data_IF_690578180714
#
_entry.id   IF_690578180714
#
_cell.length_a   1.000
_cell.length_b   1.000
_cell.length_c   1.000
_cell.angle_alpha   90.00
_cell.angle_beta   90.00
_cell.angle_gamma   90.00
#
_symmetry.space_group_name_H-M   'P 1'
#
loop_
_entity.id
_entity.type
_entity.pdbx_description
1 polymer ?
#
# COMPACT_ATOMS: atom_id res chain seq x y z
N UNK A 1 -8.29 -38.09 35.33
CA UNK A 1 -6.93 -39.20 34.95
C UNK A 1 -6.97 -38.23 33.33
N UNK A 2 -6.30 -37.50 33.36
CA UNK A 2 -4.36 -37.42 33.21
C UNK A 2 -3.96 -38.42 31.78
N UNK A 3 -2.85 -37.29 31.31
CA UNK A 3 -2.45 -36.31 31.39
C UNK A 3 -1.13 -36.37 29.92
N UNK A 4 -1.03 -35.60 28.56
CA UNK A 4 -0.08 -34.35 28.85
C UNK A 4 0.94 -35.29 28.25
N UNK A 5 1.83 -34.56 26.82
CA UNK A 5 3.29 -33.57 26.44
C UNK A 5 3.83 -34.58 25.85
N UNK A 6 4.46 -33.75 24.34
CA UNK A 6 5.63 -33.88 23.90
C UNK A 6 5.29 -33.48 22.64
N UNK A 7 5.93 -32.35 22.32
CA UNK A 7 7.82 -31.69 21.59
C UNK A 7 7.16 -32.12 20.88
N UNK A 8 8.36 -30.94 20.19
CA UNK A 8 9.44 -30.70 18.73
C UNK A 8 10.19 -31.81 17.85
N UNK A 9 9.47 -32.03 16.51
CA UNK A 9 10.41 -32.43 15.81
C UNK A 9 11.08 -31.14 14.96
N UNK A 10 12.33 -30.81 14.89
CA UNK A 10 12.67 -30.06 13.97
C UNK A 10 13.72 -30.87 13.36
N UNK A 11 13.25 -31.13 12.21
CA UNK A 11 13.78 -32.31 11.42
C UNK A 11 14.63 -31.08 10.38
N UNK A 12 15.70 -30.72 10.90
CA UNK A 12 16.00 -29.80 10.40
C UNK A 12 17.15 -31.07 9.38
N UNK A 13 16.93 -31.62 8.72
CA UNK A 13 18.04 -32.65 8.09
C UNK A 13 18.87 -31.76 6.99
N UNK A 14 20.34 -31.60 7.83
CA UNK A 14 21.76 -31.48 7.74
C UNK A 14 21.93 -32.17 7.59
N UNK A 15 22.10 -32.72 6.20
CA UNK A 15 23.07 -33.79 5.45
C UNK A 15 23.99 -33.30 5.38
N UNK A 16 24.95 -34.00 6.09
CA UNK A 16 26.02 -34.11 6.01
C UNK A 16 26.79 -35.41 5.18
N UNK A 17 27.50 -34.69 4.16
CA UNK A 17 28.12 -36.12 3.25
C UNK A 17 29.36 -37.11 4.03
N UNK A 18 28.97 -37.79 4.67
CA UNK A 18 30.14 -38.69 5.02
C UNK A 18 30.94 -39.25 4.77
N UNK A 19 31.23 -38.52 3.44
CA UNK A 19 32.34 -38.91 2.79
C UNK A 19 33.53 -37.66 2.49
N UNK A 20 34.53 -37.17 3.53
CA UNK A 20 35.54 -36.38 3.05
C UNK A 20 35.38 -36.23 1.69
N UNK A 21 35.15 -34.98 1.11
CA UNK A 21 35.43 -34.51 -0.46
C UNK A 21 37.33 -34.67 -0.75
N UNK A 22 37.86 -35.25 -0.69
CA UNK A 22 39.22 -35.07 -1.00
C UNK A 22 39.81 -34.33 -2.14
N UNK A 23 39.59 -32.63 -2.18
CA UNK A 23 40.39 -32.12 -3.33
C UNK A 23 41.59 -32.44 -3.57
N UNK A 24 41.97 -32.74 -4.92
CA UNK A 24 43.30 -33.22 -5.56
C UNK A 24 44.35 -31.62 -4.99
N UNK A 25 45.17 -31.57 -4.30
CA UNK A 25 46.25 -30.61 -3.86
C UNK A 25 46.45 -29.49 -4.92
N UNK A 26 46.04 -30.10 -6.47
CA UNK A 26 46.23 -29.29 -7.35
C UNK A 26 45.09 -28.14 -7.83
N UNK A 27 43.93 -28.73 -7.10
CA UNK A 27 42.89 -28.01 -7.40
C UNK A 27 42.85 -26.78 -6.30
N UNK A 28 42.90 -27.41 -5.01
CA UNK A 28 43.20 -26.85 -3.90
C UNK A 28 43.88 -25.40 -3.95
N UNK A 29 45.58 -25.65 -4.56
CA UNK A 29 46.26 -24.82 -5.25
C UNK A 29 45.88 -23.90 -6.19
N UNK A 30 45.16 -24.26 -7.38
CA UNK A 30 44.87 -22.95 -8.09
C UNK A 30 43.40 -22.86 -7.78
N UNK A 31 42.55 -23.30 -6.57
CA UNK A 31 41.62 -22.31 -5.79
C UNK A 31 42.57 -21.03 -4.52
N UNK A 32 43.66 -21.63 -4.33
CA UNK A 32 44.38 -20.77 -2.95
C UNK A 32 44.53 -19.46 -4.16
N UNK A 33 45.50 -19.72 -5.07
CA UNK A 33 46.27 -18.88 -6.48
C UNK A 33 45.17 -17.59 -6.66
N UNK A 34 43.46 -18.47 -7.10
CA UNK A 34 43.11 -17.82 -7.19
C UNK A 34 41.57 -16.33 -6.25
N UNK A 35 42.23 -17.17 -4.97
CA UNK A 35 41.71 -16.61 -3.58
C UNK A 35 42.79 -15.43 -3.46
N UNK A 36 43.83 -15.73 -3.94
CA UNK A 36 44.84 -14.52 -3.45
C UNK A 36 45.17 -13.43 -4.37
N UNK A 37 44.52 -13.73 -5.62
CA UNK A 37 44.19 -12.15 -6.82
C UNK A 37 43.03 -11.39 -6.74
N UNK A 38 43.17 -10.09 -6.58
CA UNK A 38 42.40 -9.02 -6.27
C UNK A 38 41.21 -9.07 -7.31
N UNK A 39 41.42 -10.00 -8.47
CA UNK A 39 40.22 -10.39 -9.33
C UNK A 39 40.03 -11.11 -10.20
N UNK A 40 38.53 -11.06 -10.96
CA UNK A 40 38.31 -12.26 -11.49
C UNK A 40 39.22 -12.53 -12.89
N UNK A 41 39.90 -13.63 -13.04
CA UNK A 41 40.65 -13.75 -14.30
C UNK A 41 39.90 -13.54 -15.52
N UNK A 42 40.53 -13.35 -16.53
CA UNK A 42 40.11 -12.49 -17.64
C UNK A 42 39.23 -13.64 -18.79
N UNK A 43 39.90 -15.08 -18.34
CA UNK A 43 39.26 -15.98 -19.14
C UNK A 43 37.90 -16.66 -18.21
N UNK A 44 38.08 -16.71 -16.77
CA UNK A 44 36.50 -16.45 -16.59
C UNK A 44 35.36 -15.79 -16.49
N UNK A 45 35.96 -14.70 -16.57
CA UNK A 45 34.76 -13.56 -17.37
C UNK A 45 34.34 -13.55 -18.52
N UNK A 46 35.22 -14.04 -19.60
CA UNK A 46 34.80 -14.41 -20.99
C UNK A 46 33.93 -15.78 -20.73
N UNK A 47 33.97 -16.46 -20.30
CA UNK A 47 33.16 -17.76 -19.74
C UNK A 47 31.89 -17.25 -19.33
N UNK A 48 31.44 -16.56 -18.08
CA UNK A 48 30.48 -16.05 -17.74
C UNK A 48 29.65 -14.87 -18.35
N UNK A 49 30.73 -14.31 -19.28
CA UNK A 49 29.57 -13.29 -20.30
C UNK A 49 29.17 -14.44 -21.50
N UNK A 50 29.98 -15.15 -21.69
CA UNK A 50 29.11 -15.93 -22.66
C UNK A 50 27.83 -16.65 -22.23
N UNK A 51 28.04 -17.51 -21.01
CA UNK A 51 27.06 -17.71 -20.36
C UNK A 51 25.59 -16.64 -19.90
N UNK A 52 26.24 -16.19 -19.92
CA UNK A 52 24.74 -14.54 -19.83
C UNK A 52 24.36 -14.61 -20.97
N UNK A 53 25.25 -14.18 -22.08
CA UNK A 53 24.25 -14.22 -23.14
C UNK A 53 23.69 -14.82 -24.20
N UNK A 54 24.25 -16.31 -23.94
CA UNK A 54 23.66 -17.29 -23.77
C UNK A 54 22.02 -17.65 -23.15
N UNK A 55 22.17 -17.12 -22.27
CA UNK A 55 21.02 -17.26 -21.35
C UNK A 55 20.05 -16.16 -21.54
N UNK A 56 20.14 -15.11 -21.42
CA UNK A 56 19.47 -13.76 -22.78
C UNK A 56 19.00 -13.95 -23.49
N UNK A 57 19.97 -14.80 -24.53
CA UNK A 57 19.22 -14.47 -25.80
C UNK A 57 18.24 -16.12 -26.01
N UNK A 58 18.58 -17.46 -25.22
CA UNK A 58 17.00 -17.91 -24.80
C UNK A 58 16.19 -17.03 -24.40
N UNK A 59 15.99 -16.46 -22.84
CA UNK A 59 14.83 -16.27 -22.70
C UNK A 59 14.22 -14.60 -23.64
N UNK A 60 14.82 -14.57 -24.43
CA UNK A 60 14.93 -13.28 -25.24
C UNK A 60 13.57 -13.67 -26.67
N UNK A 61 14.38 -15.25 -27.05
CA UNK A 61 13.37 -15.70 -28.01
C UNK A 61 11.79 -16.70 -27.13
N UNK A 62 12.38 -17.26 -26.16
CA UNK A 62 11.19 -17.46 -25.10
C UNK A 62 10.10 -16.39 -25.15
N UNK A 63 10.57 -15.31 -24.68
CA UNK A 63 9.16 -13.79 -24.62
C UNK A 63 9.07 -13.47 -25.75
N UNK A 64 9.37 -13.72 -26.93
CA UNK A 64 9.13 -13.27 -28.57
C UNK A 64 8.18 -14.22 -29.05
N UNK A 65 8.49 -15.63 -28.42
CA UNK A 65 7.02 -16.63 -28.92
C UNK A 65 5.88 -16.46 -28.21
N UNK A 66 6.06 -16.36 -26.97
CA UNK A 66 4.67 -15.79 -26.01
C UNK A 66 4.19 -14.80 -26.10
N UNK A 67 4.74 -13.36 -27.17
CA UNK A 67 4.50 -12.66 -27.56
C UNK A 67 3.79 -12.62 -28.57
N UNK A 68 4.21 -13.29 -29.44
CA UNK A 68 3.27 -14.18 -30.96
C UNK A 68 2.37 -14.80 -30.49
N UNK A 69 1.96 -15.55 -29.57
CA UNK A 69 1.31 -16.35 -28.88
C UNK A 69 0.01 -15.42 -28.52
N UNK A 70 0.06 -14.24 -27.38
CA UNK A 70 -0.73 -13.11 -27.17
C UNK A 70 -1.09 -12.73 -28.04
N UNK A 71 -0.46 -12.11 -29.04
CA UNK A 71 -0.95 -11.16 -30.58
C UNK A 71 -2.01 -12.40 -31.26
N UNK A 72 -1.73 -13.70 -30.92
CA UNK A 72 -2.46 -14.40 -32.08
C UNK A 72 -4.37 -14.76 -31.30
N UNK A 73 -3.93 -14.50 -29.54
CA UNK A 73 -4.79 -14.76 -28.81
C UNK A 73 -5.97 -13.28 -28.96
N UNK A 74 -5.38 -12.06 -29.00
CA UNK A 74 -5.64 -11.12 -29.60
C UNK A 74 -6.33 -10.58 -30.35
N UNK A 75 -6.09 -11.05 -31.80
CA UNK A 75 -6.35 -11.49 -33.06
C UNK A 75 -7.85 -12.16 -33.24
N UNK A 76 -7.79 -13.16 -32.87
CA UNK A 76 -9.06 -14.34 -32.54
C UNK A 76 -9.59 -14.00 -31.63
N UNK A 77 -9.68 -13.02 -30.66
CA UNK A 77 -10.82 -12.42 -29.44
C UNK A 77 -11.27 -11.06 -30.18
N UNK A 78 -10.64 -10.30 -31.14
CA UNK A 78 -10.81 -9.55 -31.82
C UNK A 78 -11.80 -9.93 -33.03
N UNK A 79 -11.63 -10.77 -33.90
CA UNK A 79 -12.43 -11.29 -34.99
C UNK A 79 -13.61 -11.81 -34.68
N UNK A 80 -13.53 -12.75 -33.03
CA UNK A 80 -14.81 -13.14 -32.16
C UNK A 80 -15.61 -11.85 -32.12
N UNK A 81 -15.29 -10.57 -31.29
CA UNK A 81 -16.04 -9.98 -30.86
C UNK A 81 -16.55 -8.70 -32.19
N UNK A 82 -16.02 -8.99 -33.10
CA UNK A 82 -16.38 -8.34 -34.57
C UNK A 82 -17.33 -9.34 -35.01
N UNK A 83 -17.30 -10.39 -35.44
CA UNK A 83 -18.44 -11.51 -35.99
C UNK A 83 -20.23 -11.29 -34.93
N UNK A 84 -19.37 -11.34 -33.55
CA UNK A 84 -20.73 -11.02 -32.51
C UNK A 84 -21.30 -10.00 -32.30
N UNK A 85 -20.23 -8.77 -32.63
CA UNK A 85 -21.41 -7.37 -32.85
C UNK A 85 -21.68 -7.02 -34.39
N UNK A 86 -21.11 -7.65 -35.33
CA UNK A 86 -22.08 -7.84 -36.39
C UNK A 86 -23.31 -8.66 -36.44
N UNK A 87 -23.04 -9.84 -35.98
CA UNK A 87 -24.41 -10.42 -35.47
C UNK A 87 -25.23 -9.63 -34.61
N UNK A 88 -24.99 -8.98 -33.39
CA UNK A 88 -25.97 -7.83 -32.97
C UNK A 88 -26.68 -6.82 -33.63
N UNK A 89 -25.76 -6.72 -34.65
CA UNK A 89 -26.17 -5.53 -35.81
C UNK A 89 -27.21 -5.95 -36.76
N UNK A 90 -26.54 -7.06 -37.17
CA UNK A 90 -27.46 -7.89 -38.45
C UNK A 90 -28.70 -8.54 -37.93
N UNK A 91 -28.54 -8.44 -36.22
CA UNK A 91 -30.29 -9.57 -36.00
C UNK A 91 -31.28 -8.38 -35.30
N UNK A 92 -31.13 -7.03 -35.66
CA UNK A 92 -31.72 -6.21 -35.01
C UNK A 92 -33.29 -6.04 -35.34
N UNK A 93 -34.14 -7.00 -35.53
CA UNK A 93 -35.44 -7.02 -36.17
C UNK A 93 -36.44 -7.72 -35.45
N UNK A 94 -36.02 -8.33 -34.32
CA UNK A 94 -37.20 -9.30 -33.91
C UNK A 94 -37.33 -9.64 -32.11
N UNK A 95 -35.52 -8.72 -31.32
CA UNK A 95 -35.20 -8.95 -30.20
C UNK A 95 -35.19 -7.91 -29.44
N UNK A 96 -35.55 -6.36 -30.15
CA UNK A 96 -35.41 -5.07 -29.72
C UNK A 96 -35.63 -4.81 -28.39
N UNK A 97 -36.97 -4.99 -28.33
CA UNK A 97 -37.70 -4.58 -27.32
C UNK A 97 -37.34 -5.61 -25.53
N UNK A 98 -37.18 -6.71 -25.75
CA UNK A 98 -36.67 -7.46 -24.84
C UNK A 98 -35.21 -6.86 -24.26
N UNK A 99 -33.96 -6.79 -24.98
CA UNK A 99 -32.73 -6.61 -24.68
C UNK A 99 -32.60 -5.33 -24.66
N UNK A 100 -33.46 -4.28 -24.92
CA UNK A 100 -33.34 -2.61 -24.55
C UNK A 100 -33.67 -2.51 -22.96
N UNK A 101 -34.69 -3.17 -22.75
CA UNK A 101 -34.94 -3.28 -21.38
C UNK A 101 -33.96 -3.59 -20.11
N UNK A 102 -33.08 -5.03 -20.48
CA UNK A 102 -32.58 -6.18 -20.22
C UNK A 102 -31.37 -5.18 -19.79
N UNK A 103 -30.54 -4.41 -20.98
CA UNK A 103 -29.50 -3.49 -21.66
C UNK A 103 -29.81 -2.01 -20.47
N UNK A 104 -30.66 -1.71 -20.38
CA UNK A 104 -31.27 -0.41 -20.07
C UNK A 104 -31.06 -0.47 -18.16
N UNK A 105 -31.62 -2.11 -17.51
CA UNK A 105 -31.31 -1.98 -16.46
C UNK A 105 -30.25 -2.43 -15.84
N UNK A 106 -29.43 -3.25 -16.92
CA UNK A 106 -27.51 -3.63 -16.40
C UNK A 106 -26.79 -2.79 -16.61
N UNK A 107 -27.27 -1.16 -17.59
CA UNK A 107 -26.81 0.07 -17.53
C UNK A 107 -26.76 0.78 -16.06
N UNK A 108 -28.16 0.86 -15.98
CA UNK A 108 -28.53 1.54 -14.50
C UNK A 108 -28.32 1.01 -13.65
N UNK A 109 -27.56 -0.74 -13.72
CA UNK A 109 -27.01 -1.36 -12.43
C UNK A 109 -25.51 -1.17 -12.19
N UNK A 110 -25.16 -0.81 -13.82
CA UNK A 110 -23.74 -0.65 -13.87
C UNK A 110 -23.29 0.82 -13.23
N UNK A 111 -23.95 1.91 -13.76
CA UNK A 111 -24.00 3.23 -13.34
C UNK A 111 -24.39 3.54 -11.93
N UNK A 112 -24.98 2.44 -11.03
CA UNK A 112 -25.20 2.57 -9.55
C UNK A 112 -24.35 2.02 -8.74
N UNK A 113 -23.46 0.95 -9.49
CA UNK A 113 -22.02 0.65 -8.90
C UNK A 113 -20.57 1.06 -8.96
N UNK A 114 -20.56 2.03 -10.22
CA UNK A 114 -19.72 3.18 -10.28
C UNK A 114 -20.06 3.80 -9.94
N UNK A 115 -20.77 4.69 -9.17
CA UNK A 115 -21.31 5.58 -8.78
C UNK A 115 -20.49 5.44 -7.17
N UNK A 116 -21.68 4.47 -6.15
CA UNK A 116 -20.74 3.67 -5.41
C UNK A 116 -19.32 3.57 -5.02
N UNK A 117 -18.98 3.14 -6.24
CA UNK A 117 -17.03 3.21 -6.46
C UNK A 117 -16.78 4.36 -5.82
N UNK A 118 -17.25 5.13 -6.87
CA UNK A 118 -16.31 6.52 -7.30
C UNK A 118 -16.86 7.36 -5.59
N UNK A 119 -17.90 7.21 -5.23
CA UNK A 119 -17.69 8.03 -3.71
C UNK A 119 -16.93 7.01 -2.79
N UNK A 120 -16.77 5.72 -2.59
CA UNK A 120 -15.63 5.00 -2.21
C UNK A 120 -13.95 5.40 -2.59
N UNK A 121 -13.81 5.42 -3.39
CA UNK A 121 -12.90 6.25 -3.79
C UNK A 121 -12.14 7.78 -3.54
N UNK A 122 -13.38 8.58 -3.86
CA UNK A 122 -13.38 9.96 -3.43
C UNK A 122 -12.80 9.68 -1.56
N UNK A 123 -13.86 9.10 -0.93
CA UNK A 123 -13.42 8.97 0.75
C UNK A 123 -11.71 8.06 1.08
N UNK A 124 -11.63 7.52 0.22
CA UNK A 124 -10.34 7.05 0.66
C UNK A 124 -9.00 8.12 0.13
N UNK A 125 -9.62 8.69 -0.99
CA UNK A 125 -8.42 9.70 -1.03
C UNK A 125 -8.55 10.85 -0.23
N UNK A 126 -9.95 11.21 0.35
CA UNK A 126 -9.75 12.42 1.52
C UNK A 126 -8.99 11.96 2.68
N UNK A 127 -9.24 10.19 3.14
CA UNK A 127 -8.85 9.52 4.31
C UNK A 127 -7.43 9.81 3.78
N UNK A 128 -6.51 9.65 3.00
CA UNK A 128 -5.20 9.34 2.23
C UNK A 128 -4.46 10.83 2.48
N UNK A 129 -5.38 12.01 2.19
CA UNK A 129 -4.74 13.32 2.11
C UNK A 129 -4.83 13.75 3.74
N UNK A 130 -5.54 13.43 4.51
CA UNK A 130 -5.43 13.66 5.63
C UNK A 130 -4.14 13.02 6.45
N UNK A 131 -4.31 11.98 5.87
CA UNK A 131 -2.93 11.11 6.38
C UNK A 131 -1.72 12.20 5.80
N UNK A 132 -1.59 12.49 4.78
CA UNK A 132 -0.71 12.96 4.23
C UNK A 132 -0.25 14.50 4.97
N UNK A 133 -1.40 15.20 4.82
CA UNK A 133 -1.42 16.10 5.89
C UNK A 133 -1.32 16.43 7.22
N UNK A 134 -0.73 15.33 7.86
CA UNK A 134 -1.23 15.17 9.45
C UNK A 134 0.39 16.05 9.75
N UNK A 135 -0.45 17.12 10.82
CA UNK A 135 0.71 17.92 10.83
C UNK A 135 1.96 17.76 11.38
N UNK A 136 2.23 16.20 12.16
CA UNK A 136 3.71 16.00 12.58
C UNK A 136 4.55 15.59 11.39
N UNK A 137 3.57 15.08 9.71
CA UNK A 137 4.09 14.81 8.51
C UNK A 137 5.22 16.29 8.26
N UNK A 138 4.21 17.52 7.86
CA UNK A 138 4.60 19.01 8.26
C UNK A 138 5.77 19.32 8.90
N UNK A 139 5.84 18.99 9.96
CA UNK A 139 6.48 19.12 10.89
C UNK A 139 8.19 18.50 10.52
N UNK A 140 8.17 17.02 10.13
CA UNK A 140 9.37 16.27 9.71
C UNK A 140 9.60 17.71 8.76
N UNK A 141 8.62 17.69 7.16
CA UNK A 141 8.92 18.20 6.45
C UNK A 141 9.56 19.30 6.69
N UNK A 142 9.65 20.27 7.56
CA UNK A 142 10.13 21.35 8.23
C UNK A 142 11.00 21.48 9.01
N UNK A 143 11.77 20.24 9.93
CA UNK A 143 12.78 19.57 10.16
C UNK A 143 13.67 19.67 9.11
N UNK A 144 13.42 18.57 8.29
CA UNK A 144 14.15 18.26 7.30
C UNK A 144 14.84 19.23 6.24
N UNK A 145 13.95 20.24 6.00
CA UNK A 145 14.35 22.28 5.27
C UNK A 145 15.10 22.20 6.13
N UNK A 146 14.86 22.10 7.05
CA UNK A 146 16.54 22.84 8.56
C UNK A 146 17.47 22.12 8.43
N UNK A 147 17.55 20.89 8.29
CA UNK A 147 18.80 20.45 8.00
C UNK A 147 19.52 20.56 6.60
N UNK A 148 18.56 20.78 5.62
CA UNK A 148 19.23 20.73 3.73
C UNK A 148 19.73 22.35 4.11
N UNK A 149 19.12 23.59 4.43
CA UNK A 149 19.40 24.87 4.85
C UNK A 149 20.55 24.61 5.40
N UNK A 150 21.03 24.56 6.85
CA UNK A 150 22.05 24.43 7.61
C UNK A 150 23.32 24.03 6.84
N UNK A 151 23.25 22.75 6.29
CA UNK A 151 24.29 22.05 4.94
C UNK A 151 24.46 23.04 3.98
N UNK A 152 23.57 23.18 3.35
CA UNK A 152 23.72 24.60 2.34
C UNK A 152 24.63 25.96 2.74
N UNK A 153 23.84 26.04 3.99
CA UNK A 153 24.95 27.59 4.40
C UNK A 153 26.11 27.01 5.25
N UNK A 154 26.71 25.61 5.49
CA UNK A 154 27.79 25.52 5.95
C UNK A 154 28.60 24.36 5.66
N UNK A 155 28.82 24.74 3.97
CA UNK A 155 29.70 23.57 3.46
C UNK A 155 31.10 23.20 3.83
N UNK A 156 31.91 23.81 4.39
CA UNK A 156 33.22 23.23 4.81
C UNK A 156 33.29 23.19 6.25
N UNK A 157 31.76 23.56 7.06
CA UNK A 157 31.77 23.06 8.43
C UNK A 157 30.36 22.38 8.98
N UNK A 158 29.99 21.13 7.95
CA UNK A 158 28.56 20.77 8.20
C UNK A 158 28.58 19.67 9.47
N UNK A 159 29.46 19.25 10.44
CA UNK A 159 29.85 19.26 12.08
C UNK A 159 28.79 19.97 12.74
N UNK A 160 29.09 21.61 12.28
CA UNK A 160 27.86 22.64 13.17
C UNK A 160 26.48 22.02 13.05
N UNK A 161 25.93 21.22 11.99
CA UNK A 161 24.14 21.14 11.76
C UNK A 161 23.91 20.33 12.73
N UNK A 162 24.57 19.38 13.64
CA UNK A 162 24.15 18.35 14.59
C UNK A 162 22.98 19.02 14.87
N UNK A 163 22.69 19.76 15.36
CA UNK A 163 21.62 20.24 16.53
C UNK A 163 20.28 20.19 15.22
N UNK A 164 19.88 20.47 13.78
CA UNK A 164 19.07 20.48 13.12
C UNK A 164 19.17 18.68 12.59
N UNK A 165 19.94 18.19 12.65
CA UNK A 165 20.03 16.21 12.44
C UNK A 165 19.58 16.08 13.89
N UNK A 166 19.74 16.73 15.03
CA UNK A 166 18.99 15.66 16.34
C UNK A 166 17.65 16.20 16.17
N UNK A 167 16.90 17.07 16.29
CA UNK A 167 15.98 17.24 15.54
C UNK A 167 15.18 16.84 14.69
N UNK A 168 15.63 16.46 13.58
CA UNK A 168 15.02 16.19 12.48
C UNK A 168 14.72 14.36 13.00
N UNK A 169 16.19 13.92 13.86
CA UNK A 169 15.83 12.22 14.46
C UNK A 169 14.63 12.37 14.90
N UNK A 170 14.43 13.55 15.79
CA UNK A 170 13.22 13.17 16.94
C UNK A 170 11.94 13.50 16.36
N UNK A 171 11.52 13.96 15.01
CA UNK A 171 10.67 14.68 14.73
C UNK A 171 10.10 13.02 14.10
N UNK A 172 11.33 12.26 13.01
CA UNK A 172 11.02 11.23 12.60
C UNK A 172 10.65 9.98 13.52
N UNK A 173 11.34 10.15 14.41
CA UNK A 173 11.14 9.03 15.42
C UNK A 173 9.62 9.26 16.22
N UNK A 174 9.22 10.32 15.91
CA UNK A 174 7.75 10.33 16.44
C UNK A 174 6.79 9.80 15.90
N UNK A 175 7.09 10.33 14.31
CA UNK A 175 6.45 9.99 13.06
C UNK A 175 6.11 8.55 13.04
N UNK A 176 7.59 7.82 13.31
CA UNK A 176 7.20 6.50 13.15
C UNK A 176 6.60 5.74 14.10
N UNK A 177 6.74 6.43 15.57
CA UNK A 177 5.93 5.38 16.60
C UNK A 177 4.05 6.25 16.47
N UNK A 178 3.93 7.23 15.91
CA UNK A 178 2.24 7.54 15.63
C UNK A 178 2.33 6.41 14.21
N UNK A 179 2.90 6.49 13.86
CA UNK A 179 2.53 5.33 12.76
C UNK A 179 2.73 3.83 12.72
N UNK A 180 3.90 3.40 13.54
CA UNK A 180 4.08 1.99 13.58
C UNK A 180 2.87 1.56 14.80
N UNK A 181 2.21 2.08 15.95
CA UNK A 181 1.34 1.49 16.71
C UNK A 181 0.20 2.22 16.54
N UNK A 182 -0.84 1.86 16.13
CA UNK A 182 -2.33 2.25 17.02
C UNK A 182 -2.13 2.61 18.25
N UNK A 183 -1.94 3.74 19.08
CA UNK A 183 -2.13 4.35 20.23
C UNK A 183 -3.62 4.11 20.70
N UNK A 184 -4.02 3.76 21.34
CA UNK A 184 -5.44 3.62 21.97
C UNK A 184 -5.52 5.38 22.35
N UNK A 185 -6.61 6.05 22.17
CA UNK A 185 -6.74 7.65 22.31
C UNK A 185 -6.09 7.70 23.70
N UNK A 186 -5.03 8.44 24.15
CA UNK A 186 -4.79 8.85 25.51
C UNK A 186 -5.86 9.42 26.09
N UNK A 187 -6.16 9.27 27.22
CA UNK A 187 -7.35 9.92 27.91
C UNK A 187 -7.14 11.32 28.27
N UNK A 188 -7.49 12.32 26.94
CA UNK A 188 -7.68 13.57 27.15
C UNK A 188 -9.35 13.77 27.89
N UNK A 189 -9.64 13.20 28.70
CA UNK A 189 -10.35 13.77 29.57
C UNK A 189 -11.80 14.78 29.11
N UNK A 190 -12.74 13.62 28.96
CA UNK A 190 -14.05 14.14 28.74
C UNK A 190 -14.71 14.07 29.89
N UNK A 191 -14.65 15.69 30.38
CA UNK A 191 -15.11 16.07 31.31
C UNK A 191 -16.87 16.08 31.47
N UNK A 192 -17.36 14.96 31.63
CA UNK A 192 -18.70 14.52 31.84
C UNK A 192 -19.05 15.32 32.92
N UNK A 193 -20.64 16.68 32.49
CA UNK A 193 -20.99 17.11 33.67
C UNK A 193 -22.18 16.52 34.00
N UNK A 194 -22.51 15.98 34.82
CA UNK A 194 -23.69 15.18 35.29
C UNK A 194 -24.39 16.22 35.82
N UNK A 195 -25.60 17.10 35.06
CA UNK A 195 -26.47 17.37 35.59
C UNK A 195 -27.91 16.21 36.19
N UNK A 196 -27.79 16.33 37.32
CA UNK A 196 -28.77 15.53 38.04
C UNK A 196 -29.97 16.05 38.22
N UNK A 197 -31.26 16.22 37.42
CA UNK A 197 -32.79 17.07 37.75
C UNK A 197 -33.21 16.30 38.37
N UNK A 198 -33.37 16.08 39.53
CA UNK A 198 -34.53 15.05 40.26
C UNK A 198 -36.06 15.87 39.97
N UNK A 199 -36.57 14.16 39.30
CA UNK A 199 -37.60 14.43 38.78
C UNK A 199 -38.63 14.00 39.57
N UNK A 200 -39.83 14.03 40.30
CA UNK A 200 -40.68 13.31 40.80
C UNK A 200 -41.38 11.65 40.93
N UNK A 201 -41.55 11.94 39.66
CA UNK A 201 -42.16 10.74 39.38
C UNK A 201 -41.26 9.32 38.36
N UNK A 202 -40.34 9.38 39.12
CA UNK A 202 -39.82 7.86 39.26
C UNK A 202 -39.63 6.86 38.01
N UNK A 203 -39.03 7.62 37.06
CA UNK A 203 -38.78 6.86 35.45
C UNK A 203 -37.71 7.13 35.22
N UNK A 204 -36.68 6.65 35.14
CA UNK A 204 -35.13 7.34 34.39
C UNK A 204 -35.50 7.25 33.20
N UNK A 205 -35.34 7.82 32.74
CA UNK A 205 -35.21 7.82 31.31
C UNK A 205 -33.56 8.95 30.69
N UNK A 206 -32.44 7.90 29.93
CA UNK A 206 -31.46 8.10 29.76
C UNK A 206 -31.44 8.76 28.47
N UNK A 207 -31.48 10.20 27.96
CA UNK A 207 -31.42 10.97 27.37
C UNK A 207 -29.97 10.83 26.93
N UNK A 208 -29.73 10.52 26.08
CA UNK A 208 -28.39 10.70 25.22
C UNK A 208 -28.14 12.18 23.90
N UNK A 209 -27.60 12.96 24.32
CA UNK A 209 -27.74 14.15 23.72
C UNK A 209 -26.81 14.38 22.98
N UNK A 210 -26.83 13.96 21.67
CA UNK A 210 -25.82 13.99 20.67
C UNK A 210 -25.33 15.79 20.57
N UNK A 211 -23.51 15.49 20.12
CA UNK A 211 -23.04 16.64 20.20
C UNK A 211 -23.78 18.05 19.35
N UNK A 212 -24.19 18.73 19.30
CA UNK A 212 -24.57 20.04 18.54
C UNK A 212 -22.81 20.55 18.03
N UNK A 213 -22.81 20.30 17.12
CA UNK A 213 -21.85 21.18 16.20
C UNK A 213 -21.88 22.52 16.09
N UNK A 214 -20.77 23.19 16.94
CA UNK A 214 -20.85 24.86 17.14
C UNK A 214 -20.94 25.40 16.00
N UNK A 215 -22.23 25.72 15.03
CA UNK A 215 -21.51 25.98 13.46
C UNK A 215 -22.98 27.22 13.72
N UNK A 216 -22.75 28.30 13.74
CA UNK A 216 -23.57 29.72 12.86
C UNK A 216 -24.80 30.38 13.85
N UNK A 217 -24.89 30.86 14.52
CA UNK A 217 -25.88 32.10 14.78
C UNK A 217 -25.99 32.64 13.03
N UNK A 218 -27.36 32.52 13.21
CA UNK A 218 -27.71 34.11 12.87
C UNK A 218 -28.97 35.00 13.36
N UNK A 219 -28.75 36.15 13.81
CA UNK A 219 -29.46 36.92 13.67
C UNK A 219 -31.35 37.07 12.75
N UNK A 220 -31.93 36.85 13.80
CA UNK A 220 -33.34 37.22 13.13
C UNK A 220 -34.40 37.73 14.03
N UNK A 221 -34.99 39.40 13.60
CA UNK A 221 -35.79 39.73 14.78
C UNK A 221 -36.99 39.37 15.23
N UNK A 222 -37.54 39.78 16.47
CA UNK A 222 -38.85 39.72 16.49
C UNK A 222 -40.26 39.67 16.18
N UNK A 223 -41.00 38.80 15.23
CA UNK A 223 -42.36 39.18 14.94
C UNK A 223 -43.13 38.50 16.06
N UNK A 224 -43.86 39.15 16.83
CA UNK A 224 -44.39 38.88 18.54
C UNK A 224 -46.30 39.27 17.76
N UNK A 225 -46.88 38.06 16.67
CA UNK A 225 -48.47 38.01 16.67
C UNK A 225 -48.98 37.62 17.98
N UNK A 226 -49.37 38.94 18.77
CA UNK A 226 -50.52 38.95 20.00
C UNK A 226 -51.93 38.94 19.37
N UNK A 227 -52.44 37.56 20.11
CA UNK A 227 -54.15 37.55 20.38
C UNK A 227 -54.27 38.02 21.76
#
# INVERSE_FOLDING_TARGET
>A
MGGSQSRVDSDDNVYQPETSIQFSPAVVSQLSDHAAAPGIPPERQSTLDHHVRSRIQAELAHLRAEEEDVRSQIERALEKENLDKERAMAGGGLDAEAREAERAEAGVKSAVTLLGDLDEIQEKVLRSKQKQNAPEIEAAHQASAAVLSCYQNNATSPLDCWKQVSNFKQSIAHLEQVRSFPTPPSSSSVSYTLVLMRNPTGIHQVITLEPMSTTLLPQYPFYCSIL
#
